data_IF_105093211717
#
_entry.id   IF_105093211717
#
_cell.length_a   1.000
_cell.length_b   1.000
_cell.length_c   1.000
_cell.angle_alpha   90.00
_cell.angle_beta   90.00
_cell.angle_gamma   90.00
#
_symmetry.space_group_name_H-M   'P 1'
#
loop_
_entity.id
_entity.type
_entity.pdbx_description
1 polymer ?
#
# COMPACT_ATOMS: atom_id res chain seq x y z
N UNK A 1 2.99 26.67 -14.01
CA UNK A 1 2.78 26.62 -12.44
C UNK A 1 2.16 27.30 -11.51
N UNK A 2 1.38 28.13 -12.12
CA UNK A 2 0.35 28.56 -11.13
C UNK A 2 -0.90 28.21 -11.22
N UNK A 3 -1.58 27.29 -12.22
CA UNK A 3 -2.59 27.08 -12.18
C UNK A 3 -2.68 25.71 -11.24
N UNK A 4 -1.67 24.91 -10.98
CA UNK A 4 -1.94 23.48 -10.05
C UNK A 4 -1.64 24.53 -8.48
N UNK A 5 -1.13 25.52 -8.79
CA UNK A 5 -1.11 26.20 -7.27
C UNK A 5 -2.50 26.59 -7.09
N UNK A 6 -2.87 27.83 -8.05
CA UNK A 6 -4.43 27.74 -7.53
C UNK A 6 -5.45 26.83 -7.40
N UNK A 7 -5.17 25.41 -8.06
CA UNK A 7 -6.13 24.65 -8.00
C UNK A 7 -5.77 23.79 -6.42
N UNK A 8 -5.26 23.66 -6.19
CA UNK A 8 -4.73 23.11 -4.70
C UNK A 8 -5.55 24.17 -3.84
N UNK A 9 -5.08 25.43 -4.19
CA UNK A 9 -5.40 26.19 -3.07
C UNK A 9 -6.81 26.52 -2.90
N UNK A 10 -7.90 26.06 -4.24
CA UNK A 10 -9.24 25.78 -4.05
C UNK A 10 -9.43 24.84 -3.16
N UNK A 11 -9.11 23.72 -3.47
CA UNK A 11 -9.11 22.58 -2.12
C UNK A 11 -8.87 22.90 -1.22
N UNK A 12 -8.10 23.42 -0.67
CA UNK A 12 -7.85 24.30 0.69
C UNK A 12 -8.45 24.71 1.56
N UNK A 13 -9.04 25.46 0.45
CA UNK A 13 -10.34 26.93 0.55
C UNK A 13 -11.12 26.07 0.75
N UNK A 14 -11.52 25.28 0.31
CA UNK A 14 -12.92 24.53 0.79
C UNK A 14 -12.88 23.69 1.54
N UNK A 15 -11.92 23.19 2.34
CA UNK A 15 -11.54 22.39 3.67
C UNK A 15 -11.33 20.84 2.94
N UNK A 16 -11.28 20.45 1.69
CA UNK A 16 -11.12 19.34 0.77
C UNK A 16 -9.71 18.43 1.41
N UNK A 17 -8.42 19.51 1.62
CA UNK A 17 -7.38 19.20 2.25
C UNK A 17 -6.69 20.08 2.67
N UNK A 18 -5.92 19.66 3.58
CA UNK A 18 -5.34 20.58 4.24
C UNK A 18 -4.39 21.55 3.78
N UNK A 19 -3.32 21.01 3.07
CA UNK A 19 -2.30 21.13 2.18
C UNK A 19 -1.81 20.37 1.08
N UNK A 20 -1.20 20.79 0.24
CA UNK A 20 -0.62 19.88 -0.85
C UNK A 20 0.77 20.26 -1.14
N UNK A 21 1.66 19.34 -1.30
CA UNK A 21 2.67 19.54 -1.73
C UNK A 21 3.47 18.62 -3.50
N UNK A 22 3.93 19.68 -3.94
CA UNK A 22 4.33 18.53 -5.36
C UNK A 22 5.64 18.78 -5.70
N UNK A 23 6.06 17.79 -6.57
CA UNK A 23 7.87 17.98 -7.30
C UNK A 23 7.08 17.69 -9.00
N UNK A 24 7.64 18.88 -9.90
CA UNK A 24 7.72 18.55 -11.03
C UNK A 24 8.97 18.59 -11.86
N UNK A 25 9.01 17.45 -12.48
CA UNK A 25 10.60 17.19 -12.83
C UNK A 25 10.34 17.57 -14.67
N UNK A 26 10.33 18.48 -15.51
CA UNK A 26 10.15 18.91 -16.74
C UNK A 26 11.58 19.82 -17.33
N UNK A 27 11.67 19.53 -18.30
CA UNK A 27 12.85 19.88 -19.01
C UNK A 27 13.96 20.02 -18.58
N UNK A 28 14.74 19.12 -17.61
CA UNK A 28 15.67 19.66 -16.25
C UNK A 28 15.25 20.80 -15.31
N UNK A 29 14.46 21.18 -15.68
CA UNK A 29 13.32 21.87 -13.85
C UNK A 29 12.97 21.49 -13.22
N UNK A 30 13.47 21.26 -11.91
CA UNK A 30 12.86 21.05 -10.95
C UNK A 30 11.93 21.79 -9.92
N UNK A 31 10.28 21.79 -10.43
CA UNK A 31 9.55 23.20 -10.07
C UNK A 31 9.11 22.33 -8.38
N UNK A 32 9.39 22.69 -7.34
CA UNK A 32 8.94 22.22 -5.91
C UNK A 32 8.23 23.01 -5.33
N UNK A 33 6.94 22.83 -4.96
CA UNK A 33 6.22 23.65 -3.57
C UNK A 33 5.52 23.15 -3.47
N UNK A 34 5.33 24.12 -2.38
CA UNK A 34 4.46 23.55 -0.58
C UNK A 34 3.46 24.38 -0.76
N UNK A 35 2.05 24.34 -0.20
CA UNK A 35 0.50 25.00 0.52
C UNK A 35 0.20 24.45 1.44
N UNK A 36 -0.42 25.68 2.09
CA UNK A 36 -1.38 25.21 3.24
C UNK A 36 -0.75 24.79 4.61
N UNK A 37 -1.23 23.85 5.23
CA UNK A 37 -0.79 23.40 6.44
C UNK A 37 -1.16 21.85 6.78
N UNK A 38 0.23 21.34 7.71
CA UNK A 38 0.24 20.10 7.94
C UNK A 38 -0.20 19.93 9.12
N UNK A 39 -0.85 20.94 9.92
CA UNK A 39 -1.47 21.04 10.93
C UNK A 39 -2.61 22.14 11.39
N UNK A 40 -3.89 22.20 11.12
CA UNK A 40 -4.59 22.91 11.31
C UNK A 40 -5.34 23.64 12.52
N UNK A 41 -4.96 22.53 13.34
CA UNK A 41 -4.95 23.07 14.60
C UNK A 41 -3.93 24.19 15.82
N UNK A 42 -2.74 23.53 15.22
CA UNK A 42 -1.90 24.20 15.87
C UNK A 42 -0.96 25.44 14.35
N UNK A 43 -1.54 25.39 13.51
CA UNK A 43 -1.77 26.06 12.31
C UNK A 43 0.11 26.31 11.77
N UNK A 44 0.08 24.99 11.53
CA UNK A 44 2.00 24.74 11.40
C UNK A 44 1.66 24.20 9.77
N UNK A 45 2.76 25.16 9.07
CA UNK A 45 2.87 25.60 7.49
C UNK A 45 3.16 23.93 7.22
N UNK A 46 2.54 23.56 6.29
CA UNK A 46 3.29 22.75 5.25
C UNK A 46 4.42 23.31 4.42
N UNK A 47 5.88 22.57 4.92
CA UNK A 47 6.78 23.12 3.90
C UNK A 47 7.59 22.05 3.44
N UNK A 48 8.64 22.16 2.30
CA UNK A 48 9.04 21.11 1.51
C UNK A 48 10.54 20.26 2.02
N UNK A 49 10.07 20.35 3.73
CA UNK A 49 10.66 19.18 4.35
C UNK A 49 9.73 18.65 4.95
N UNK A 50 8.92 18.19 4.91
CA UNK A 50 7.63 17.58 5.69
C UNK A 50 7.55 16.00 5.49
N UNK A 51 7.13 15.43 6.60
CA UNK A 51 7.57 14.14 6.09
C UNK A 51 5.76 13.66 6.27
N UNK A 52 5.82 12.59 5.18
CA UNK A 52 4.09 11.86 4.88
C UNK A 52 4.17 10.58 5.13
N UNK A 53 3.11 10.10 5.60
CA UNK A 53 2.61 8.88 5.21
C UNK A 53 2.48 8.10 4.24
N UNK A 54 3.21 7.13 3.41
CA UNK A 54 3.12 7.17 2.12
C UNK A 54 2.32 5.97 1.62
N UNK A 55 1.28 5.68 2.48
CA UNK A 55 0.45 4.17 2.36
C UNK A 55 0.96 3.42 1.22
N UNK A 56 0.26 3.27 0.48
CA UNK A 56 0.34 2.15 -1.11
C UNK A 56 1.56 2.21 -1.56
N UNK A 57 2.11 3.79 -1.73
CA UNK A 57 3.70 4.14 -2.61
C UNK A 57 4.53 3.29 -2.24
N UNK A 58 4.51 2.37 -0.85
CA UNK A 58 5.14 1.80 -0.36
C UNK A 58 5.55 0.50 -1.35
N UNK A 59 4.55 0.02 -1.63
CA UNK A 59 4.67 -0.88 -3.01
C UNK A 59 5.40 -1.10 -3.96
N UNK A 60 5.31 -0.29 -4.50
CA UNK A 60 6.75 -0.06 -5.74
C UNK A 60 8.15 -0.08 -5.01
N UNK A 61 7.91 0.63 -3.88
CA UNK A 61 9.50 0.41 -3.34
C UNK A 61 9.77 -0.99 -3.04
N UNK A 62 9.19 -1.70 -2.14
CA UNK A 62 9.01 -2.90 -1.61
C UNK A 62 8.82 -3.77 -3.03
N UNK A 63 8.35 -3.42 -3.76
CA UNK A 63 8.48 -3.97 -5.37
C UNK A 63 10.32 -4.03 -6.11
N UNK A 64 10.91 -3.10 -5.59
CA UNK A 64 12.21 -2.56 -6.46
C UNK A 64 12.65 -3.56 -5.33
N UNK A 65 12.84 -3.36 -4.64
CA UNK A 65 13.60 -4.45 -3.19
C UNK A 65 13.48 -6.07 -3.30
N UNK A 66 12.48 -6.52 -3.84
CA UNK A 66 12.38 -7.86 -4.04
C UNK A 66 13.23 -7.86 -5.55
N UNK A 67 12.90 -7.07 -6.69
CA UNK A 67 13.69 -7.03 -8.13
C UNK A 67 15.28 -7.24 -7.58
N UNK A 68 15.60 -6.22 -6.89
CA UNK A 68 17.10 -6.57 -6.39
C UNK A 68 17.67 -7.70 -5.92
N UNK A 69 16.49 -8.53 -4.87
CA UNK A 69 16.77 -9.59 -4.46
C UNK A 69 17.15 -10.91 -5.42
N UNK A 70 16.17 -10.73 -6.27
CA UNK A 70 16.13 -12.42 -7.37
C UNK A 70 16.98 -11.72 -8.34
N UNK A 71 17.89 -10.29 -8.74
CA UNK A 71 19.16 -10.39 -9.41
C UNK A 71 20.37 -10.62 -8.78
N UNK A 72 20.18 -10.59 -7.30
CA UNK A 72 21.36 -11.52 -6.08
C UNK A 72 20.93 -12.69 -6.53
N UNK A 73 20.23 -13.58 -6.82
CA UNK A 73 19.84 -14.88 -6.74
C UNK A 73 19.46 -14.92 -5.42
N UNK A 74 18.69 -13.76 -4.00
CA UNK A 74 18.33 -14.70 -2.85
C UNK A 74 17.00 -14.83 -3.21
N UNK A 75 16.14 -14.37 -4.18
CA UNK A 75 14.64 -14.97 -3.75
C UNK A 75 14.51 -15.38 -5.82
N UNK A 76 13.50 -16.01 -5.49
CA UNK A 76 13.28 -16.89 -7.24
C UNK A 76 11.68 -15.91 -6.89
N UNK A 77 10.70 -15.12 -8.26
CA UNK A 77 9.70 -14.97 -8.64
C UNK A 77 8.68 -16.74 -8.37
N UNK A 78 9.67 -17.62 -8.71
CA UNK A 78 8.58 -18.96 -8.58
C UNK A 78 8.91 -19.55 -7.43
N UNK A 79 9.60 -19.40 -5.96
CA UNK A 79 9.41 -19.38 -4.97
C UNK A 79 8.55 -18.99 -4.26
N UNK A 80 7.83 -20.24 -3.47
CA UNK A 80 6.31 -20.02 -2.55
C UNK A 80 6.86 -18.92 -1.33
N UNK A 81 5.77 -18.68 -0.83
CA UNK A 81 5.59 -18.00 0.22
C UNK A 81 6.53 -18.54 1.94
N UNK A 82 6.10 -20.20 1.59
CA UNK A 82 6.40 -20.59 3.04
C UNK A 82 8.34 -21.05 2.84
N UNK A 83 8.73 -21.12 1.33
CA UNK A 83 9.90 -20.93 1.35
C UNK A 83 10.87 -20.36 2.65
N UNK A 84 10.35 -18.87 2.23
CA UNK A 84 10.97 -17.68 3.15
C UNK A 84 10.13 -17.28 4.59
N UNK A 85 8.80 -17.97 4.70
CA UNK A 85 8.11 -17.23 5.87
C UNK A 85 7.74 -19.06 6.43
N UNK A 86 7.82 -19.29 7.37
CA UNK A 86 7.62 -20.97 8.21
C UNK A 86 6.59 -20.53 8.39
N UNK A 87 5.88 -19.53 8.65
CA UNK A 87 4.21 -19.53 8.94
C UNK A 87 3.48 -19.65 8.09
N UNK A 88 3.67 -19.72 6.86
CA UNK A 88 2.68 -20.16 5.72
C UNK A 88 3.07 -21.44 5.30
N UNK A 89 3.59 -22.36 5.79
CA UNK A 89 3.69 -24.04 5.80
C UNK A 89 2.34 -24.22 5.34
N UNK A 90 1.51 -24.10 6.93
CA UNK A 90 0.24 -24.73 7.18
C UNK A 90 -0.97 -23.80 5.96
N UNK A 91 -0.68 -23.05 5.66
CA UNK A 91 -1.73 -21.89 4.93
C UNK A 91 -2.56 -22.71 4.59
N UNK A 92 -4.50 -21.90 4.90
CA UNK A 92 -5.47 -22.93 4.76
C UNK A 92 -6.37 -21.91 3.61
N UNK A 93 -7.18 -21.87 2.96
CA UNK A 93 -8.18 -20.92 2.69
C UNK A 93 -9.66 -21.45 2.90
N UNK A 94 -10.47 -20.60 2.72
CA UNK A 94 -11.61 -21.01 3.02
C UNK A 94 -12.41 -22.25 1.74
N UNK A 95 -12.88 -22.88 2.42
CA UNK A 95 -14.04 -24.35 1.35
C UNK A 95 -14.59 -23.41 0.57
N UNK A 96 -15.17 -22.42 0.50
CA UNK A 96 -15.88 -21.17 -0.54
C UNK A 96 -16.42 -19.99 0.34
N UNK A 97 -16.71 -19.13 -0.66
CA UNK A 97 -16.90 -17.56 -0.49
C UNK A 97 -17.77 -17.44 0.77
N UNK A 98 -18.84 -18.32 1.04
CA UNK A 98 -19.33 -18.33 2.12
C UNK A 98 -19.11 -19.27 3.61
N UNK A 99 -17.99 -19.59 3.34
CA UNK A 99 -17.67 -20.46 4.72
C UNK A 99 -17.41 -19.33 5.66
N UNK A 100 -16.81 -20.04 7.02
CA UNK A 100 -16.59 -18.93 7.67
C UNK A 100 -14.90 -20.23 8.24
N UNK A 101 -14.06 -19.61 9.36
CA UNK A 101 -12.97 -20.30 9.85
C UNK A 101 -12.92 -21.44 10.32
N UNK A 102 -13.99 -22.25 10.77
CA UNK A 102 -13.70 -23.49 10.89
C UNK A 102 -13.88 -24.59 9.42
N UNK A 103 -14.53 -23.61 8.69
CA UNK A 103 -14.69 -24.65 7.24
C UNK A 103 -13.62 -24.42 6.06
N UNK A 104 -12.48 -24.50 6.42
CA UNK A 104 -11.25 -24.57 5.84
C UNK A 104 -10.70 -25.80 5.02
N UNK A 105 -9.92 -25.45 4.12
CA UNK A 105 -8.88 -27.01 3.46
C UNK A 105 -7.46 -26.23 3.30
N UNK A 106 -6.42 -27.42 3.32
CA UNK A 106 -5.12 -26.83 2.81
C UNK A 106 -5.19 -26.40 1.48
N UNK A 107 -4.41 -25.50 1.07
CA UNK A 107 -3.49 -24.86 0.17
C UNK A 107 -2.99 -26.00 -0.45
N UNK A 108 -3.10 -26.45 -1.62
CA UNK A 108 -2.35 -27.24 -2.17
C UNK A 108 -1.25 -26.61 -2.91
N UNK A 109 -1.83 -25.76 -4.01
CA UNK A 109 -0.85 -24.59 -4.54
C UNK A 109 -0.25 -23.41 -3.56
N UNK A 110 0.60 -23.04 -2.94
CA UNK A 110 1.04 -22.26 -1.93
C UNK A 110 1.13 -20.94 -2.79
N UNK A 111 0.80 -19.31 -2.55
CA UNK A 111 1.66 -18.10 -3.70
C UNK A 111 2.66 -18.30 -3.40
N UNK A 112 3.13 -18.06 -4.82
CA UNK A 112 4.49 -17.68 -5.65
C UNK A 112 4.94 -16.12 -5.42
N UNK A 113 6.16 -15.89 -4.93
CA UNK A 113 6.54 -14.09 -4.85
C UNK A 113 6.02 -13.45 -6.21
N UNK A 114 6.20 -14.48 -7.18
CA UNK A 114 5.20 -13.64 -8.65
C UNK A 114 3.64 -13.00 -8.14
N UNK A 115 3.10 -14.14 -7.61
CA UNK A 115 1.65 -13.71 -6.91
C UNK A 115 1.57 -12.93 -6.00
N UNK A 116 2.44 -12.53 -5.15
CA UNK A 116 2.48 -11.38 -4.10
C UNK A 116 2.58 -10.29 -5.14
N UNK A 117 3.68 -10.10 -5.63
CA UNK A 117 4.25 -8.67 -6.43
C UNK A 117 2.86 -8.42 -7.46
N UNK A 118 1.94 -9.15 -8.18
CA UNK A 118 0.71 -9.04 -8.96
C UNK A 118 -0.60 -9.10 -8.32
N UNK A 119 -0.35 -9.23 -6.91
CA UNK A 119 -1.69 -8.86 -6.25
C UNK A 119 -2.80 -10.09 -6.86
N UNK A 120 -2.28 -11.10 -7.07
CA UNK A 120 -2.79 -12.63 -7.31
C UNK A 120 -2.68 -13.51 -6.36
N UNK A 121 -2.16 -13.37 -5.07
CA UNK A 121 -2.36 -14.17 -4.39
C UNK A 121 -3.46 -14.83 -3.26
N UNK A 122 -4.33 -14.27 -3.56
CA UNK A 122 -5.45 -14.73 -3.05
C UNK A 122 -5.79 -13.89 -1.11
N UNK A 123 -4.86 -13.01 -0.92
CA UNK A 123 -4.96 -12.07 0.26
C UNK A 123 -5.87 -11.59 0.37
N UNK A 124 -7.27 -10.80 1.15
CA UNK A 124 -8.15 -9.51 0.77
C UNK A 124 -7.68 -8.47 1.91
N UNK A 125 -8.28 -7.83 1.65
CA UNK A 125 -8.39 -6.34 2.73
C UNK A 125 -9.43 -6.30 3.54
N UNK A 126 -9.38 -5.29 4.46
CA UNK A 126 -10.51 -5.08 5.87
C UNK A 126 -11.51 -4.36 5.00
N UNK A 127 -11.29 -3.16 3.64
CA UNK A 127 -12.02 -2.62 3.07
C UNK A 127 -13.22 -3.52 2.18
N UNK A 128 -12.73 -4.89 1.61
CA UNK A 128 -13.78 -5.84 0.87
C UNK A 128 -14.98 -6.10 1.29
N UNK A 129 -16.20 -6.54 1.02
CA UNK A 129 -17.54 -6.55 1.41
C UNK A 129 -17.32 -8.69 1.53
N UNK A 130 -16.82 -8.82 2.31
CA UNK A 130 -16.47 -10.72 2.71
C UNK A 130 -16.58 -10.83 3.72
N UNK A 131 -16.55 -12.17 4.44
CA UNK A 131 -16.38 -12.33 5.66
C UNK A 131 -15.20 -12.43 6.14
N UNK A 132 -13.81 -12.36 5.64
CA UNK A 132 -11.90 -12.54 6.17
C UNK A 132 -12.21 -11.00 6.33
N UNK A 133 -12.62 -9.99 5.48
CA UNK A 133 -12.54 -8.74 5.87
C UNK A 133 -12.75 -8.40 7.43
N UNK A 134 -14.27 -8.91 7.39
CA UNK A 134 -15.03 -8.73 8.83
C UNK A 134 -14.27 -9.55 9.90
N UNK A 135 -13.70 -10.70 10.30
CA UNK A 135 -12.93 -10.75 10.83
C UNK A 135 -11.75 -9.86 10.70
N UNK A 136 -10.68 -9.85 10.09
CA UNK A 136 -9.84 -8.46 10.34
C UNK A 136 -10.37 -6.86 10.75
N UNK A 137 -10.78 -6.95 10.35
CA UNK A 137 -12.30 -5.44 11.44
C UNK A 137 -11.99 -5.95 12.75
N UNK A 138 -12.90 -7.12 13.23
CA UNK A 138 -13.28 -7.77 14.67
C UNK A 138 -12.20 -8.08 15.42
N UNK A 139 -10.64 -8.35 14.71
CA UNK A 139 -9.72 -8.69 15.22
C UNK A 139 -8.72 -7.66 15.61
N UNK A 140 -8.88 -6.24 15.25
CA UNK A 140 -8.07 -5.05 15.17
C UNK A 140 -6.68 -5.51 14.37
N UNK A 141 -6.58 -6.09 13.08
CA UNK A 141 -5.36 -7.02 12.33
C UNK A 141 -5.12 -5.43 11.49
N UNK A 142 -5.78 -4.41 10.94
CA UNK A 142 -5.55 -3.37 10.19
C UNK A 142 -6.21 -1.97 11.12
#
# INVERSE_FOLDING_TARGET
MDNIKLDFQKHIDTGRCNGAEWIINYKNNIYHEAIGYRDLELKNKLNKNSYYRIWSMTKPIIGFAAMQLIEKNFLSLDDTIDKHLSDFKNLKKLSSIESNLNDTTFLENKPSVRQLLQHTAGFTYNSCDNFLAKEYEDRSLF
#
